data_IF_904502673053
#
_entry.id   IF_904502673053
#
_cell.length_a   1.000
_cell.length_b   1.000
_cell.length_c   1.000
_cell.angle_alpha   90.00
_cell.angle_beta   90.00
_cell.angle_gamma   90.00
#
_symmetry.space_group_name_H-M   'P 1'
#
loop_
_entity.id
_entity.type
_entity.pdbx_description
1 polymer ?
#
# COMPACT_ATOMS: atom_id res chain seq x y z
N UNK A 1 12.89 -10.80 12.68
CA UNK A 1 12.60 -11.32 11.38
C UNK A 1 12.56 -10.33 9.94
N UNK A 2 12.59 -10.81 8.83
CA UNK A 2 13.02 -10.10 7.88
C UNK A 2 11.26 -9.51 7.22
N UNK A 3 10.91 -8.32 7.12
CA UNK A 3 9.60 -7.86 6.94
C UNK A 3 9.46 -8.78 5.47
N UNK A 4 8.17 -8.81 5.10
CA UNK A 4 7.22 -9.41 4.33
C UNK A 4 7.26 -8.06 2.89
N UNK A 5 7.99 -8.36 2.11
CA UNK A 5 8.01 -7.26 0.94
C UNK A 5 6.49 -7.18 0.13
N UNK A 6 5.86 -6.11 0.31
CA UNK A 6 4.59 -6.17 -0.55
C UNK A 6 4.29 -5.55 -1.42
N UNK A 7 3.86 -5.87 -2.86
CA UNK A 7 3.35 -4.85 -3.70
C UNK A 7 1.93 -5.04 -3.58
N UNK A 8 1.33 -3.45 -4.11
CA UNK A 8 -0.19 -2.95 -4.22
C UNK A 8 -0.46 -3.36 -5.54
N UNK A 9 -1.60 -3.48 -6.22
CA UNK A 9 -2.19 -3.37 -7.48
C UNK A 9 -3.64 -2.90 -6.75
N UNK A 10 -4.05 -1.12 -7.21
CA UNK A 10 -5.29 -0.85 -6.69
C UNK A 10 -4.69 0.24 -5.47
N UNK A 11 -4.88 1.62 -5.21
CA UNK A 11 -4.96 2.26 -4.30
C UNK A 11 -6.02 2.72 -4.20
N UNK A 12 -7.36 2.30 -4.19
CA UNK A 12 -9.06 2.87 -4.39
C UNK A 12 -9.23 2.68 -3.22
N UNK A 13 -10.69 2.85 -2.77
CA UNK A 13 -11.31 3.04 -1.85
C UNK A 13 -11.12 1.85 -0.55
N UNK A 14 -11.29 0.59 -0.63
CA UNK A 14 -10.76 -0.02 -0.10
C UNK A 14 -9.57 -0.64 0.50
N UNK A 15 -8.56 -0.22 -0.43
CA UNK A 15 -7.12 0.16 0.44
C UNK A 15 -7.50 1.17 1.32
N UNK A 16 -7.52 2.53 0.55
CA UNK A 16 -7.22 3.15 1.32
C UNK A 16 -7.88 3.14 3.16
N UNK A 17 -9.62 2.49 3.14
CA UNK A 17 -10.26 2.65 4.06
C UNK A 17 -9.75 1.47 4.87
N UNK A 18 -9.47 0.43 4.33
CA UNK A 18 -9.39 -1.25 5.07
C UNK A 18 -7.78 -1.13 5.32
N UNK A 19 -7.37 -2.23 4.20
CA UNK A 19 -6.12 -2.44 4.10
C UNK A 19 -4.94 -1.75 4.49
N UNK A 20 -4.71 -0.39 3.85
CA UNK A 20 -3.87 0.38 4.65
C UNK A 20 -3.48 0.95 5.68
N UNK A 21 -4.95 0.63 6.77
CA UNK A 21 -4.74 1.36 8.00
C UNK A 21 -4.26 0.02 8.84
N UNK A 22 -4.54 -1.75 8.14
CA UNK A 22 -4.23 -2.81 8.94
C UNK A 22 -2.79 -3.04 8.58
N UNK A 23 -2.07 -2.78 7.36
CA UNK A 23 -1.15 -2.91 7.35
C UNK A 23 0.32 -1.87 7.84
N UNK A 24 -0.60 -0.45 7.83
CA UNK A 24 0.25 0.34 8.82
C UNK A 24 0.37 -0.23 10.49
N UNK A 25 -0.60 -0.67 10.95
CA UNK A 25 -0.80 -1.16 12.06
C UNK A 25 0.26 -2.64 12.22
N UNK A 26 0.82 -3.07 11.07
CA UNK A 26 1.45 -4.17 10.73
C UNK A 26 2.60 -4.28 10.29
N UNK A 27 2.91 -3.01 10.64
CA UNK A 27 4.16 -2.34 9.92
C UNK A 27 5.62 -3.09 10.29
N UNK A 28 5.88 -3.59 11.30
CA UNK A 28 7.03 -4.42 11.97
C UNK A 28 6.78 -5.91 11.32
N UNK A 29 5.78 -5.98 10.07
CA UNK A 29 5.71 -7.59 9.42
C UNK A 29 5.97 -7.28 8.15
N UNK A 30 5.38 -5.70 7.72
CA UNK A 30 5.06 -5.97 6.50
C UNK A 30 6.42 -4.47 6.07
N UNK A 31 6.17 -4.60 4.54
CA UNK A 31 6.94 -3.30 3.70
C UNK A 31 6.41 -2.84 2.26
N UNK A 32 5.76 -2.14 2.14
CA UNK A 32 5.13 -1.82 1.04
C UNK A 32 6.17 -1.23 -0.10
N UNK A 33 6.28 -1.88 -0.86
CA UNK A 33 7.86 -2.31 -1.88
C UNK A 33 7.68 -1.14 -2.87
N UNK A 34 6.19 -1.61 -3.60
CA UNK A 34 5.54 -1.06 -5.12
C UNK A 34 4.47 -0.70 -4.53
N UNK A 35 3.72 -0.23 -5.67
CA UNK A 35 2.78 0.33 -6.03
C UNK A 35 2.45 0.33 -7.61
N UNK A 36 0.61 -0.17 -8.02
CA UNK A 36 0.43 0.28 -9.62
C UNK A 36 -1.07 -0.03 -9.29
N UNK A 37 -1.50 1.20 -10.55
CA UNK A 37 -2.97 1.33 -10.14
C UNK A 37 -3.20 1.35 -11.76
N UNK A 38 -4.28 1.14 -12.56
CA UNK A 38 -5.17 1.20 -13.87
C UNK A 38 -4.66 2.64 -14.28
N UNK A 39 -4.84 4.14 -13.23
CA UNK A 39 -4.33 5.53 -13.65
C UNK A 39 -3.40 5.66 -12.68
N UNK A 40 -2.06 6.25 -13.22
CA UNK A 40 -1.01 5.84 -12.98
C UNK A 40 -0.73 7.27 -11.45
N UNK A 41 -1.05 8.46 -12.21
CA UNK A 41 -1.61 9.55 -11.03
C UNK A 41 -2.27 8.83 -9.65
N UNK A 42 -3.31 7.90 -9.44
CA UNK A 42 -3.80 7.44 -8.08
C UNK A 42 -2.71 6.70 -7.19
N UNK A 43 -2.11 6.14 -8.26
CA UNK A 43 -0.68 5.64 -7.59
C UNK A 43 0.34 6.34 -6.26
N UNK A 44 0.82 7.03 -7.51
CA UNK A 44 1.58 7.89 -7.19
C UNK A 44 1.16 9.31 -6.40
N UNK A 45 -0.17 9.53 -6.49
CA UNK A 45 -0.51 10.34 -4.73
C UNK A 45 -0.25 9.51 -3.90
N UNK A 46 -0.88 8.35 -4.32
CA UNK A 46 -0.96 7.20 -2.89
C UNK A 46 0.66 7.44 -2.16
N UNK A 47 1.11 7.71 -2.94
CA UNK A 47 2.49 7.14 -2.89
C UNK A 47 3.27 8.35 -1.89
N UNK A 48 2.70 9.34 -1.84
CA UNK A 48 3.04 10.75 -0.97
C UNK A 48 2.44 11.04 0.23
N UNK A 49 2.49 9.62 0.20
CA UNK A 49 1.16 9.55 2.11
C UNK A 49 1.85 8.99 2.68
#
# INVERSE_FOLDING_TARGET
MKKIRLAVIGTGLAWERLHYPAIKELGDKYEIVALCNRTREDAEEFAKK
#
